data_IF_903245843352
#
_entry.id   IF_903245843352
#
_cell.length_a   1.000
_cell.length_b   1.000
_cell.length_c   1.000
_cell.angle_alpha   90.00
_cell.angle_beta   90.00
_cell.angle_gamma   90.00
#
_symmetry.space_group_name_H-M   'P 1'
#
loop_
_entity.id
_entity.type
_entity.pdbx_description
1 polymer ?
#
# COMPACT_ATOMS: atom_id res chain seq x y z
N UNK A 1 -16.45 13.31 -3.24
CA UNK A 1 -15.60 12.09 -2.94
C UNK A 1 -14.59 11.83 -3.83
N UNK A 2 -13.26 11.92 -3.46
CA UNK A 2 -12.25 11.23 -3.76
C UNK A 2 -12.52 10.23 -4.38
N UNK A 3 -12.74 9.09 -5.60
CA UNK A 3 -12.43 7.94 -5.82
C UNK A 3 -11.26 7.17 -6.70
N UNK A 4 -10.69 6.62 -5.56
CA UNK A 4 -9.33 5.94 -5.72
C UNK A 4 -9.01 4.78 -6.60
N UNK A 5 -10.04 4.41 -7.55
CA UNK A 5 -9.81 3.18 -7.94
C UNK A 5 -8.77 2.53 -8.10
N UNK A 6 -8.79 1.29 -7.98
CA UNK A 6 -6.99 0.44 -8.41
C UNK A 6 -6.69 0.97 -9.70
N UNK A 7 -5.18 1.48 -9.28
CA UNK A 7 -4.44 1.63 -10.74
C UNK A 7 -4.39 3.12 -11.01
N UNK A 8 -5.37 4.34 -10.10
CA UNK A 8 -5.82 5.11 -10.46
C UNK A 8 -4.26 6.20 -10.05
N UNK A 9 -3.66 7.15 -10.63
CA UNK A 9 -3.00 7.78 -9.94
C UNK A 9 -3.56 8.94 -8.63
N UNK A 10 -2.12 8.51 -7.51
CA UNK A 10 -2.70 9.52 -6.48
C UNK A 10 -2.27 10.89 -6.99
N UNK A 11 -2.56 12.03 -6.47
CA UNK A 11 -2.20 13.41 -5.98
C UNK A 11 -0.70 13.38 -5.66
N UNK A 12 0.42 13.68 -6.17
CA UNK A 12 1.74 14.09 -5.19
C UNK A 12 2.11 15.65 -5.80
N UNK A 13 2.71 15.97 -4.49
CA UNK A 13 3.56 16.84 -4.48
C UNK A 13 4.42 17.14 -5.21
N UNK A 14 4.99 16.12 -6.25
CA UNK A 14 6.18 15.89 -6.98
C UNK A 14 5.85 15.27 -8.00
N UNK A 15 6.36 15.88 -9.33
CA UNK A 15 6.60 15.65 -10.60
C UNK A 15 6.82 14.01 -11.00
N UNK A 16 7.95 13.42 -10.28
CA UNK A 16 8.89 12.73 -10.43
C UNK A 16 8.23 11.33 -9.66
N UNK A 17 7.60 11.26 -8.65
CA UNK A 17 7.22 9.62 -8.32
C UNK A 17 5.93 9.66 -8.33
N UNK A 18 5.22 8.42 -9.33
CA UNK A 18 4.29 7.58 -9.87
C UNK A 18 3.83 7.33 -8.98
N UNK A 19 2.75 7.31 -8.15
CA UNK A 19 1.86 6.68 -7.19
C UNK A 19 0.86 6.33 -7.51
N UNK A 20 0.07 5.35 -7.78
CA UNK A 20 -0.83 4.35 -8.20
C UNK A 20 -1.90 3.71 -6.90
N UNK A 21 -2.78 3.92 -6.83
CA UNK A 21 -3.42 3.64 -5.42
C UNK A 21 -4.29 2.37 -5.92
N UNK A 22 -4.44 1.40 -4.61
CA UNK A 22 -4.79 -0.29 -4.36
C UNK A 22 -5.23 -0.26 -3.32
N UNK A 23 -6.93 -0.65 -3.29
CA UNK A 23 -7.28 -1.32 -1.79
C UNK A 23 -8.05 -0.06 -1.50
N UNK A 24 -8.24 1.17 -1.74
CA UNK A 24 -9.30 2.05 -1.22
C UNK A 24 -10.38 2.13 -1.71
N UNK A 25 -10.84 1.03 -0.97
CA UNK A 25 -12.38 0.65 -1.29
C UNK A 25 -13.49 0.96 -0.21
N UNK A 26 -14.44 1.06 -0.85
CA UNK A 26 -15.80 1.70 0.26
C UNK A 26 -16.49 1.17 -0.78
N UNK A 27 -17.92 1.09 -0.08
CA UNK A 27 -18.76 0.12 0.06
C UNK A 27 -20.12 0.77 -1.68
N UNK A 28 -19.95 1.89 -1.83
CA UNK A 28 -20.23 2.24 -3.74
C UNK A 28 -19.35 2.16 -4.64
N UNK A 29 -18.11 0.94 -4.64
CA UNK A 29 -17.51 0.73 -5.46
C UNK A 29 -17.43 0.15 -5.66
N UNK A 30 -17.69 -0.85 -7.21
CA UNK A 30 -17.28 -2.01 -7.68
C UNK A 30 -15.78 -2.36 -7.54
N UNK A 31 -15.13 -3.53 -7.08
CA UNK A 31 -13.87 -3.98 -7.13
C UNK A 31 -13.99 -5.29 -7.48
N UNK A 32 -12.89 -5.50 -7.96
CA UNK A 32 -13.19 -7.28 -8.51
C UNK A 32 -12.50 -8.53 -7.36
N UNK A 33 -13.91 -9.46 -7.12
CA UNK A 33 -13.55 -10.17 -5.95
C UNK A 33 -12.75 -11.75 -6.44
N UNK A 34 -12.17 -12.77 -5.77
CA UNK A 34 -11.86 -13.59 -6.23
C UNK A 34 -11.01 -14.44 -4.67
N UNK A 35 -10.81 -15.52 -5.11
CA UNK A 35 -9.42 -16.21 -4.30
C UNK A 35 -7.91 -15.68 -4.68
N UNK A 36 -7.25 -15.19 -3.73
CA UNK A 36 -5.64 -15.13 -3.86
C UNK A 36 -4.62 -16.14 -3.78
N UNK A 37 -3.42 -16.18 -3.91
CA UNK A 37 -2.66 -17.67 -4.06
C UNK A 37 -2.13 -17.08 -2.37
N UNK A 38 -1.87 -18.15 -1.67
CA UNK A 38 -1.59 -18.04 0.00
C UNK A 38 -0.28 -17.53 0.24
N UNK A 39 0.79 -18.04 -0.87
CA UNK A 39 2.06 -16.91 -1.01
C UNK A 39 2.10 -15.33 -1.05
N UNK A 40 1.12 -14.99 -1.97
CA UNK A 40 1.08 -13.68 -2.13
C UNK A 40 0.63 -12.95 -0.56
N UNK A 41 -0.67 -13.67 -0.05
CA UNK A 41 -1.23 -13.29 1.16
C UNK A 41 -0.38 -13.22 2.12
N UNK A 42 0.40 -14.35 2.46
CA UNK A 42 1.27 -13.98 3.22
C UNK A 42 2.51 -13.14 3.40
N UNK A 43 3.24 -12.83 2.55
CA UNK A 43 4.19 -12.10 1.83
C UNK A 43 3.58 -10.32 1.97
N UNK A 44 2.05 -10.44 1.85
CA UNK A 44 1.67 -9.04 2.27
C UNK A 44 1.14 -8.93 3.79
N UNK A 45 0.63 -9.43 4.06
CA UNK A 45 0.76 -9.82 5.77
C UNK A 45 2.30 -9.05 6.49
N UNK A 46 2.90 -10.00 6.03
CA UNK A 46 4.75 -9.44 6.43
C UNK A 46 5.00 -8.34 6.28
N UNK A 47 4.69 -7.77 5.18
CA UNK A 47 4.38 -6.23 4.79
C UNK A 47 3.92 -5.39 5.71
N UNK A 48 2.55 -5.66 5.83
CA UNK A 48 1.74 -4.87 7.12
C UNK A 48 1.91 -5.47 8.55
N UNK A 49 2.92 -5.98 8.97
CA UNK A 49 3.17 -5.96 10.05
C UNK A 49 3.95 -4.76 10.82
N UNK A 50 5.31 -4.17 9.88
CA UNK A 50 6.00 -3.56 10.01
C UNK A 50 6.21 -2.34 8.92
N UNK A 51 5.34 -1.61 8.56
CA UNK A 51 5.18 -0.89 7.37
C UNK A 51 6.16 0.07 7.23
N UNK A 52 6.63 0.25 6.12
CA UNK A 52 7.46 1.26 6.36
C UNK A 52 6.56 2.90 6.00
N UNK A 53 6.47 3.85 6.18
CA UNK A 53 5.93 5.08 6.42
C UNK A 53 6.71 6.38 5.89
N UNK A 54 6.93 7.18 4.85
CA UNK A 54 7.92 8.20 4.83
C UNK A 54 6.81 9.60 5.16
N UNK A 55 5.86 9.63 5.73
CA UNK A 55 5.28 10.69 6.37
C UNK A 55 3.85 10.25 7.51
N UNK A 56 4.24 10.49 8.34
CA UNK A 56 3.71 10.64 9.72
C UNK A 56 2.25 10.75 9.26
N UNK A 57 1.21 10.15 9.09
CA UNK A 57 -0.14 9.77 8.26
C UNK A 57 -1.10 9.59 9.62
N UNK A 58 -1.89 10.79 9.98
CA UNK A 58 -2.70 11.03 11.09
C UNK A 58 -4.27 10.21 11.20
N UNK A 59 -4.49 9.29 10.16
CA UNK A 59 -5.63 8.92 9.43
C UNK A 59 -5.66 7.69 9.77
N UNK A 60 -6.84 7.34 10.87
CA UNK A 60 -7.04 5.90 11.48
C UNK A 60 -8.13 5.79 10.25
N UNK A 61 -8.58 4.92 9.87
CA UNK A 61 -9.22 4.64 8.45
C UNK A 61 -10.23 3.32 9.15
N UNK A 62 -11.48 3.57 8.64
CA UNK A 62 -12.60 2.13 9.37
C UNK A 62 -12.86 1.24 8.00
N UNK A 63 -12.98 0.50 8.07
CA UNK A 63 -13.40 -0.69 6.70
C UNK A 63 -14.98 -0.48 6.74
N UNK A 64 -15.69 0.32 5.87
CA UNK A 64 -17.18 0.76 5.31
C UNK A 64 -17.62 -0.36 4.43
N UNK A 65 -17.23 -1.67 4.33
CA UNK A 65 -17.31 -2.49 4.18
C UNK A 65 -17.70 -3.38 4.69
N UNK A 66 -17.76 -3.67 5.60
CA UNK A 66 -18.12 -4.72 7.26
C UNK A 66 -19.29 -4.22 7.60
N UNK A 67 -20.08 -5.67 7.86
CA UNK A 67 -21.83 -4.91 8.02
C UNK A 67 -22.13 -4.67 8.99
N UNK A 68 -21.11 -4.86 10.33
CA UNK A 68 -21.51 -3.85 11.29
C UNK A 68 -20.17 -3.17 11.85
N UNK A 69 -19.40 -3.25 12.49
CA UNK A 69 -17.97 -2.67 13.52
C UNK A 69 -16.71 -2.96 11.97
N UNK A 70 -16.70 -1.73 11.55
CA UNK A 70 -15.74 -1.68 10.46
C UNK A 70 -14.27 -1.80 11.10
N UNK A 71 -13.55 -2.81 11.01
CA UNK A 71 -12.01 -2.85 11.53
C UNK A 71 -11.14 -1.64 11.03
N UNK A 72 -10.93 -1.19 12.19
CA UNK A 72 -9.97 0.29 12.33
C UNK A 72 -8.61 -0.43 11.44
N UNK A 73 -7.85 0.09 10.90
CA UNK A 73 -6.47 0.28 10.45
C UNK A 73 -5.70 1.86 10.12
N UNK A 74 -4.47 1.50 10.45
CA UNK A 74 -3.43 2.68 10.16
C UNK A 74 -2.29 2.44 9.65
N UNK A 75 -2.28 3.52 8.72
CA UNK A 75 -1.05 3.53 7.83
C UNK A 75 -1.66 2.93 6.65
N UNK A 76 -0.20 2.99 5.67
CA UNK A 76 -0.34 3.14 4.36
C UNK A 76 0.63 1.94 3.80
N UNK A 77 0.87 1.29 3.00
CA UNK A 77 2.24 0.54 2.09
C UNK A 77 2.64 1.32 1.20
N UNK A 78 3.80 1.37 0.46
CA UNK A 78 4.82 1.82 -0.80
C UNK A 78 5.36 1.12 -0.92
N UNK A 79 4.70 -0.15 -1.90
CA UNK A 79 5.04 -1.48 -2.62
C UNK A 79 5.90 -0.70 -4.08
N UNK A 80 7.23 -0.70 -4.20
CA UNK A 80 7.80 -0.51 -5.55
C UNK A 80 7.32 -1.36 -6.42
N UNK A 81 6.99 -1.40 -7.84
CA UNK A 81 7.42 -2.08 -9.04
C UNK A 81 6.92 -1.25 -10.25
N UNK A 82 7.53 -1.83 -11.62
CA UNK A 82 7.20 -1.42 -12.69
C UNK A 82 7.63 0.22 -12.85
N UNK A 83 8.36 0.66 -12.18
CA UNK A 83 8.53 2.12 -12.11
C UNK A 83 7.61 3.16 -11.89
N UNK A 84 7.04 2.34 -10.84
CA UNK A 84 5.95 3.32 -9.71
C UNK A 84 5.80 2.45 -8.61
N UNK A 85 5.57 3.44 -7.99
CA UNK A 85 5.17 3.12 -6.10
C UNK A 85 3.59 3.08 -6.12
N UNK A 86 3.25 1.51 -5.92
CA UNK A 86 1.77 1.26 -4.96
C UNK A 86 1.43 1.39 -3.82
N UNK A 87 0.35 2.51 -3.82
CA UNK A 87 0.12 2.47 -2.66
C UNK A 87 -1.16 2.26 -1.59
N UNK A 88 -0.72 1.18 -0.96
CA UNK A 88 -2.60 1.06 -0.76
C UNK A 88 -2.73 0.67 1.20
N UNK A 89 -3.87 1.18 1.94
CA UNK A 89 -3.78 1.05 2.99
C UNK A 89 -3.33 -0.24 3.52
N UNK A 90 -3.03 0.29 5.31
CA UNK A 90 -2.59 -1.64 5.56
C UNK A 90 -3.85 -2.25 5.98
N UNK A 91 -5.07 -2.09 5.51
CA UNK A 91 -6.74 -2.18 5.54
C UNK A 91 -6.81 -3.51 4.47
N UNK A 92 -5.81 -3.12 3.17
CA UNK A 92 -5.84 -4.06 1.87
C UNK A 92 -5.63 -5.64 2.64
N UNK A 93 -4.64 -6.22 3.56
CA UNK A 93 -5.10 -7.48 4.14
C UNK A 93 -6.74 -7.71 4.53
N UNK A 94 -7.43 -7.03 5.42
CA UNK A 94 -8.35 -7.08 5.58
C UNK A 94 -9.66 -7.34 4.31
N UNK A 95 -9.40 -6.44 3.54
CA UNK A 95 -10.08 -6.66 2.24
C UNK A 95 -10.23 -7.86 1.90
N UNK A 96 -9.15 -8.21 1.60
CA UNK A 96 -8.94 -9.15 0.88
C UNK A 96 -9.57 -11.03 1.85
N UNK A 97 -9.27 -10.76 3.00
CA UNK A 97 -9.65 -11.47 4.33
C UNK A 97 -10.99 -11.66 4.22
N UNK A 98 -11.60 -10.80 3.88
CA UNK A 98 -12.80 -10.83 4.17
C UNK A 98 -14.20 -10.25 3.49
N UNK A 99 -13.76 -9.80 2.72
CA UNK A 99 -14.33 -8.88 1.88
C UNK A 99 -13.73 -9.79 0.08
N UNK A 100 -13.12 -10.57 -0.27
CA UNK A 100 -12.87 -11.53 -1.24
C UNK A 100 -12.31 -10.13 -2.26
N UNK A 101 -11.69 -9.16 -1.77
CA UNK A 101 -11.10 -8.50 -2.71
C UNK A 101 -9.74 -9.40 -3.32
N UNK A 102 -9.52 -8.61 -5.12
CA UNK A 102 -8.60 -9.75 -5.71
C UNK A 102 -8.09 -8.19 -6.29
N UNK A 103 -6.66 -7.83 -6.07
CA UNK A 103 -6.32 -6.90 -6.47
C UNK A 103 -5.65 -7.56 -7.56
N UNK A 104 -5.10 -5.86 -8.52
CA UNK A 104 -4.53 -6.18 -9.80
C UNK A 104 -3.57 -6.96 -9.63
N UNK A 105 -2.77 -7.71 -10.68
CA UNK A 105 -1.93 -8.77 -10.80
C UNK A 105 -0.41 -7.95 -10.74
N UNK A 106 -0.24 -6.71 -11.16
CA UNK A 106 0.19 -5.85 -11.12
C UNK A 106 0.90 -5.48 -9.80
N UNK A 107 -0.28 -5.47 -8.61
CA UNK A 107 0.61 -5.42 -7.82
C UNK A 107 0.72 -6.52 -6.62
N UNK A 108 -0.31 -7.35 -6.84
CA UNK A 108 0.42 -8.90 -6.28
C UNK A 108 1.61 -9.07 -7.00
N UNK A 109 1.95 -9.29 -8.17
CA UNK A 109 4.07 -9.35 -8.19
C UNK A 109 4.97 -8.77 -7.89
N UNK A 110 4.17 -7.20 -7.52
CA UNK A 110 4.70 -6.24 -6.85
C UNK A 110 5.17 -6.36 -5.44
N UNK A 111 4.25 -7.18 -4.49
CA UNK A 111 4.36 -7.59 -3.39
C UNK A 111 5.18 -8.61 -3.40
N UNK A 112 5.32 -9.81 -4.22
CA UNK A 112 5.64 -10.75 -4.30
C UNK A 112 7.50 -10.51 -3.93
N UNK A 113 7.56 -9.78 -5.10
CA UNK A 113 9.04 -8.90 -5.44
C UNK A 113 9.48 -8.01 -4.29
N UNK A 114 8.67 -7.60 -3.73
CA UNK A 114 8.89 -6.51 -2.61
C UNK A 114 9.92 -6.86 -1.21
N UNK A 115 10.87 -6.38 -1.26
CA UNK A 115 11.93 -7.19 0.08
C UNK A 115 11.29 -6.41 1.36
N UNK A 116 11.76 -7.43 2.67
CA UNK A 116 11.34 -6.87 3.70
C UNK A 116 11.33 -5.05 3.51
N UNK A 117 10.44 -4.25 3.87
CA UNK A 117 9.95 -2.95 4.08
C UNK A 117 11.35 -2.45 5.60
N UNK A 118 12.01 -1.21 5.35
CA UNK A 118 13.03 -1.10 6.13
C UNK A 118 14.31 -1.52 5.69
N UNK A 119 14.38 -2.86 4.72
CA UNK A 119 15.97 -2.84 4.30
C UNK A 119 16.52 -1.93 3.61
N UNK A 120 17.70 -2.49 3.29
CA UNK A 120 18.15 -1.85 1.93
C UNK A 120 17.76 -2.48 0.91
N UNK A 121 17.23 -3.33 0.46
CA UNK A 121 16.64 -3.77 -0.40
C UNK A 121 15.39 -2.79 -1.18
N UNK A 122 14.81 -3.41 -0.26
CA UNK A 122 13.59 -1.93 -0.18
C UNK A 122 13.90 -0.61 -0.23
N UNK A 123 15.07 -0.52 0.45
CA UNK A 123 15.66 0.89 -0.08
C UNK A 123 16.04 1.25 -1.62
N UNK A 124 17.15 0.49 -2.13
CA UNK A 124 17.16 -0.07 -3.66
C UNK A 124 16.21 0.09 -4.38
N UNK A 125 14.94 -0.67 -3.83
CA UNK A 125 13.71 -1.18 -4.89
C UNK A 125 12.81 0.68 -5.27
N UNK A 126 12.40 0.97 -4.03
CA UNK A 126 11.45 2.44 -4.04
C UNK A 126 13.02 3.30 -5.06
N UNK A 127 13.79 3.43 -5.10
CA UNK A 127 14.82 4.84 -5.58
C UNK A 127 14.28 4.05 -6.94
N UNK A 128 15.19 2.47 -7.51
CA UNK A 128 14.80 2.65 -8.77
C UNK A 128 13.63 2.12 -9.36
N UNK A 129 12.40 2.36 -8.86
CA UNK A 129 10.65 2.91 -9.20
C UNK A 129 10.07 4.10 -9.04
N UNK A 130 11.48 5.03 -8.95
CA UNK A 130 10.85 6.65 -9.11
C UNK A 130 10.85 7.19 -7.25
N UNK A 131 10.73 6.52 -6.18
CA UNK A 131 10.54 7.01 -5.32
C UNK A 131 11.87 7.75 -4.43
N UNK A 132 12.75 8.23 -5.05
CA UNK A 132 13.52 9.80 -4.53
C UNK A 132 13.02 10.62 -3.86
N UNK A 133 11.67 11.03 -4.03
CA UNK A 133 10.99 12.02 -3.21
C UNK A 133 10.56 11.78 -2.13
N UNK A 134 10.22 10.15 -1.83
CA UNK A 134 9.72 9.14 -0.71
C UNK A 134 10.90 9.34 0.64
N UNK A 135 11.78 8.69 -0.22
CA UNK A 135 13.63 8.51 0.49
C UNK A 135 13.75 9.74 1.27
N UNK A 136 13.56 10.47 1.25
CA UNK A 136 14.25 12.00 2.23
C UNK A 136 13.60 11.64 3.56
N UNK A 137 12.70 10.57 4.04
CA UNK A 137 12.01 10.39 5.50
C UNK A 137 13.40 9.32 6.05
N UNK A 138 14.18 8.74 5.03
CA UNK A 138 15.06 7.94 5.33
C UNK A 138 15.73 8.05 6.43
N UNK A 139 16.36 9.55 6.25
CA UNK A 139 17.69 10.59 6.56
C UNK A 139 17.15 10.95 7.96
N UNK A 140 16.02 11.32 7.88
CA UNK A 140 15.13 11.83 9.38
C UNK A 140 14.87 11.12 10.28
N UNK A 141 15.04 9.60 10.06
CA UNK A 141 15.22 8.63 11.41
C UNK A 141 16.04 8.33 11.79
N UNK A 142 17.22 8.98 11.42
CA UNK A 142 18.57 8.37 12.18
C UNK A 142 18.93 9.62 13.32
N UNK A 143 18.12 10.81 13.81
CA UNK A 143 18.01 11.69 14.83
C UNK A 143 17.17 11.56 15.65
N UNK A 144 17.53 10.46 16.92
CA UNK A 144 16.42 10.35 18.36
C UNK A 144 16.90 12.17 18.67
N UNK A 145 15.81 12.58 18.88
CA UNK A 145 15.53 13.77 20.27
C UNK A 145 15.67 12.85 21.62
#
# INVERSE_FOLDING_TARGET
MVNFRDLKRLATPSDDTVLLGIGWLNRDMNYATGKVAPNFYEKLTELCRNPWQPFATAGFHHCDLCQYDGVPFKGQLYVPGRGCIYVAPVGVAHYIATHWYSPPAVFVQAVLDCPPMQSMGYKKKLLSNGGRGLTQAFNESSHPT
#
